data_IF_165631754591
#
_entry.id   IF_165631754591
#
_cell.length_a   1.000
_cell.length_b   1.000
_cell.length_c   1.000
_cell.angle_alpha   90.00
_cell.angle_beta   90.00
_cell.angle_gamma   90.00
#
_symmetry.space_group_name_H-M   'P 1'
#
loop_
_entity.id
_entity.type
_entity.pdbx_description
1 polymer ?
#
# COMPACT_ATOMS: atom_id res chain seq x y z
N UNK A 1 -5.54 -20.48 -9.50
CA UNK A 1 -4.72 -21.69 -8.36
C UNK A 1 -3.60 -22.11 -9.41
N UNK A 2 -3.45 -22.31 -10.76
CA UNK A 2 -2.91 -23.27 -11.51
C UNK A 2 -2.08 -21.92 -11.96
N UNK A 3 -2.53 -21.18 -12.28
CA UNK A 3 -0.96 -19.70 -11.95
C UNK A 3 -0.01 -19.50 -11.09
N UNK A 4 -0.38 -19.59 -10.00
CA UNK A 4 0.51 -19.90 -9.02
C UNK A 4 1.68 -20.91 -8.76
N UNK A 5 0.65 -21.91 -9.37
CA UNK A 5 1.21 -23.76 -9.08
C UNK A 5 2.02 -23.17 -10.36
N UNK A 6 2.12 -22.81 -11.46
CA UNK A 6 3.15 -22.63 -12.74
C UNK A 6 4.30 -21.73 -12.12
N UNK A 7 3.76 -20.90 -11.73
CA UNK A 7 4.97 -19.78 -11.06
C UNK A 7 5.74 -20.65 -10.00
N UNK A 8 5.19 -21.12 -9.43
CA UNK A 8 5.87 -21.90 -8.10
C UNK A 8 6.91 -22.87 -8.80
N UNK A 9 6.43 -23.65 -9.55
CA UNK A 9 7.15 -24.97 -10.34
C UNK A 9 8.24 -24.17 -10.72
N UNK A 10 8.22 -23.22 -11.86
CA UNK A 10 9.26 -22.53 -12.77
C UNK A 10 10.16 -21.92 -11.57
N UNK A 11 9.87 -21.11 -10.60
CA UNK A 11 10.85 -20.20 -9.44
C UNK A 11 10.47 -20.59 -7.63
N UNK A 12 10.55 -21.83 -7.47
CA UNK A 12 10.26 -21.95 -5.89
C UNK A 12 10.32 -21.12 -5.29
N UNK A 13 11.51 -20.48 -4.91
CA UNK A 13 11.95 -19.23 -4.61
C UNK A 13 11.30 -17.74 -4.29
N UNK A 14 10.62 -17.87 -5.41
CA UNK A 14 10.03 -16.48 -5.80
C UNK A 14 8.46 -16.20 -4.96
N UNK A 15 8.72 -14.85 -4.70
CA UNK A 15 7.43 -14.64 -3.58
C UNK A 15 6.19 -14.07 -4.29
N UNK A 16 5.25 -14.43 -3.97
CA UNK A 16 4.11 -14.84 -4.34
C UNK A 16 2.88 -13.54 -3.71
N UNK A 17 3.11 -12.19 -4.31
CA UNK A 17 1.73 -11.58 -3.29
C UNK A 17 0.72 -11.22 -4.30
N UNK A 18 -0.31 -11.77 -4.12
CA UNK A 18 -1.46 -11.72 -5.04
C UNK A 18 -2.83 -11.91 -4.64
N UNK A 19 -4.11 -10.89 -4.91
CA UNK A 19 -5.10 -11.07 -4.53
C UNK A 19 -5.72 -10.30 -3.39
N UNK A 20 -6.53 -8.63 -3.60
CA UNK A 20 -7.25 -7.83 -2.89
C UNK A 20 -8.15 -8.70 -2.07
N UNK A 21 -8.46 -8.01 -0.57
CA UNK A 21 -9.52 -8.13 -0.19
C UNK A 21 -10.91 -8.31 -0.84
N UNK A 22 -11.25 -7.43 -1.62
CA UNK A 22 -11.98 -8.07 -2.38
C UNK A 22 -11.95 -8.85 -3.65
N UNK A 23 -11.10 -9.19 -4.52
CA UNK A 23 -10.96 -10.41 -5.23
C UNK A 23 -10.90 -11.63 -4.55
N UNK A 24 -10.29 -11.47 -3.17
CA UNK A 24 -10.52 -13.48 -2.59
C UNK A 24 -12.25 -13.08 -1.62
N UNK A 25 -13.21 -11.88 -1.60
CA UNK A 25 -14.24 -11.77 -1.34
C UNK A 25 -14.91 -12.88 -2.62
N UNK A 26 -14.57 -12.21 -3.79
CA UNK A 26 -15.34 -12.61 -5.00
C UNK A 26 -15.05 -14.29 -5.44
N UNK A 27 -13.50 -14.74 -5.10
CA UNK A 27 -13.01 -16.50 -4.71
C UNK A 27 -13.81 -16.83 -4.57
N UNK A 28 -13.96 -16.57 -3.22
CA UNK A 28 -14.76 -17.26 -1.74
C UNK A 28 -16.11 -17.50 -2.57
N UNK A 29 -16.71 -16.73 -3.08
CA UNK A 29 -18.25 -16.57 -3.55
C UNK A 29 -18.48 -17.60 -4.70
N UNK A 30 -17.22 -17.09 -5.75
CA UNK A 30 -16.84 -17.95 -6.43
C UNK A 30 -17.37 -19.48 -6.74
N UNK A 31 -16.31 -19.32 -5.98
CA UNK A 31 -15.88 -21.22 -5.22
C UNK A 31 -17.00 -21.99 -4.31
N UNK A 32 -17.70 -20.92 -3.78
CA UNK A 32 -18.94 -21.51 -2.84
C UNK A 32 -18.57 -22.39 -1.75
N UNK A 33 -17.36 -21.66 -1.26
CA UNK A 33 -16.61 -22.54 0.12
C UNK A 33 -16.32 -21.83 1.47
N UNK A 34 -15.73 -21.85 2.50
CA UNK A 34 -15.65 -21.28 3.49
C UNK A 34 -14.39 -20.43 2.91
N UNK A 35 -14.07 -19.02 4.06
CA UNK A 35 -12.90 -18.41 3.19
C UNK A 35 -11.72 -19.23 4.22
N UNK A 36 -11.58 -20.00 5.10
CA UNK A 36 -10.84 -20.92 5.26
C UNK A 36 -10.04 -21.82 4.19
N UNK A 37 -11.09 -22.25 3.91
CA UNK A 37 -10.96 -23.54 2.75
C UNK A 37 -10.02 -23.25 1.50
N UNK A 38 -10.56 -22.07 0.89
CA UNK A 38 -10.16 -21.26 -0.07
C UNK A 38 -8.98 -20.72 -0.08
N UNK A 39 -8.62 -20.11 1.47
CA UNK A 39 -7.10 -19.43 2.03
C UNK A 39 -6.35 -20.71 2.09
N UNK A 40 -6.68 -21.69 2.38
CA UNK A 40 -5.54 -23.02 2.64
C UNK A 40 -5.03 -23.52 1.38
N UNK A 41 -6.12 -23.24 0.84
CA UNK A 41 -5.96 -24.20 -0.87
C UNK A 41 -5.17 -23.32 -1.83
N UNK A 42 -5.17 -21.63 -1.66
CA UNK A 42 -4.27 -21.12 -2.18
C UNK A 42 -2.87 -20.69 -1.75
N UNK A 43 -2.65 -21.04 -0.34
CA UNK A 43 -1.53 -21.13 0.54
C UNK A 43 -0.79 -22.55 0.24
N UNK A 44 -1.62 -23.47 -0.37
CA UNK A 44 -1.03 -25.01 -0.74
C UNK A 44 -0.23 -24.69 -2.61
N UNK A 45 -0.95 -23.85 -3.05
CA UNK A 45 -1.08 -23.37 -4.32
C UNK A 45 0.62 -22.68 -4.39
N UNK A 46 1.00 -22.06 -3.12
CA UNK A 46 2.00 -21.40 -3.02
C UNK A 46 1.85 -19.81 -2.88
N UNK A 47 0.55 -19.38 -2.66
CA UNK A 47 0.44 -17.64 -2.75
C UNK A 47 1.18 -17.72 -0.86
N UNK A 48 2.08 -16.69 -1.25
CA UNK A 48 2.90 -16.04 0.22
C UNK A 48 1.75 -15.03 1.05
N UNK A 49 2.09 -13.93 0.65
CA UNK A 49 1.17 -12.30 0.83
C UNK A 49 0.01 -12.22 -0.09
N UNK A 50 -0.46 -11.17 0.74
CA UNK A 50 -1.84 -10.41 -0.19
C UNK A 50 -1.41 -8.82 0.29
N UNK A 51 -1.89 -8.01 -1.00
CA UNK A 51 -1.27 -6.16 -1.15
C UNK A 51 -2.62 -5.68 0.01
N UNK A 52 -3.63 -6.31 0.13
CA UNK A 52 -4.09 -5.62 1.03
C UNK A 52 -5.46 -4.77 -0.16
N UNK A 53 -5.27 -3.64 0.35
CA UNK A 53 -6.47 -3.16 -0.83
C UNK A 53 -7.83 -2.97 -0.50
N UNK A 54 -8.49 -2.06 -1.44
CA UNK A 54 -9.99 -2.29 -1.89
C UNK A 54 -10.80 -2.10 -1.08
N UNK A 55 -10.49 -2.20 0.58
CA UNK A 55 -10.64 -0.31 1.38
C UNK A 55 -11.57 1.25 1.15
N UNK A 56 -10.56 1.57 0.09
CA UNK A 56 -10.74 2.87 0.25
C UNK A 56 -10.67 3.74 1.43
N UNK A 57 -12.18 3.81 1.63
CA UNK A 57 -12.44 4.53 3.26
C UNK A 57 -13.59 4.07 3.74
N UNK A 58 -13.21 3.94 4.88
CA UNK A 58 -14.23 2.56 5.72
C UNK A 58 -15.78 3.54 5.80
N UNK A 59 -15.74 4.94 5.53
CA UNK A 59 -17.15 5.58 5.77
C UNK A 59 -18.49 5.13 4.61
N UNK A 60 -19.18 4.81 5.29
CA UNK A 60 -20.58 3.73 5.08
C UNK A 60 -21.20 5.10 3.80
N UNK A 61 -21.18 6.51 4.18
CA UNK A 61 -21.84 7.46 3.28
C UNK A 61 -21.03 7.44 2.27
N UNK A 62 -19.72 7.37 2.00
CA UNK A 62 -18.84 7.66 0.81
C UNK A 62 -19.08 5.85 0.06
N UNK A 63 -18.79 5.22 0.77
CA UNK A 63 -19.23 3.87 0.11
C UNK A 63 -20.21 3.50 -0.70
N UNK A 64 -21.31 3.80 -0.10
CA UNK A 64 -22.69 3.71 -0.88
C UNK A 64 -22.77 5.33 -2.16
N UNK A 65 -22.31 6.42 -1.85
CA UNK A 65 -22.21 6.81 -2.73
C UNK A 65 -21.37 6.65 -4.20
N UNK A 66 -20.11 6.55 -3.62
CA UNK A 66 -19.00 6.16 -4.49
C UNK A 66 -18.94 4.90 -5.31
N UNK A 67 -18.98 3.85 -4.45
CA UNK A 67 -18.55 2.53 -4.71
C UNK A 67 -19.53 1.44 -4.14
N UNK A 68 -20.92 1.49 -4.45
CA UNK A 68 -21.78 0.58 -3.72
C UNK A 68 -22.03 -0.89 -4.07
N UNK A 69 -21.21 -1.06 -4.94
CA UNK A 69 -21.06 -2.59 -5.45
C UNK A 69 -20.17 -3.34 -5.21
N UNK A 70 -18.84 -2.48 -4.13
CA UNK A 70 -17.90 -3.35 -3.77
C UNK A 70 -17.82 -3.62 -2.00
N UNK A 71 -16.84 -4.48 -1.39
CA UNK A 71 -17.62 -5.64 -0.52
C UNK A 71 -17.33 -4.15 0.98
N UNK A 72 -18.30 -4.15 1.55
CA UNK A 72 -19.01 -3.34 2.70
C UNK A 72 -17.81 -3.33 3.37
N UNK A 73 -17.56 -2.08 4.34
CA UNK A 73 -16.25 -1.88 5.12
C UNK A 73 -16.25 -2.85 6.30
N UNK A 74 -17.40 -3.19 6.87
CA UNK A 74 -17.34 -4.23 7.72
C UNK A 74 -17.10 -5.91 7.81
N UNK A 75 -17.46 -5.63 5.92
CA UNK A 75 -17.12 -7.38 5.63
C UNK A 75 -15.72 -7.18 5.25
N UNK A 76 -15.10 -5.98 4.88
CA UNK A 76 -13.79 -5.82 4.59
C UNK A 76 -12.70 -6.37 5.60
N UNK A 77 -13.19 -5.83 6.90
CA UNK A 77 -12.66 -5.59 8.03
C UNK A 77 -12.53 -7.45 8.79
N UNK A 78 -13.87 -7.85 8.64
CA UNK A 78 -13.70 -9.35 8.88
C UNK A 78 -13.24 -10.40 7.97
N UNK A 79 -13.30 -10.26 6.88
CA UNK A 79 -12.49 -10.75 5.69
C UNK A 79 -10.45 -10.80 6.13
N UNK A 80 -10.21 -9.54 6.48
CA UNK A 80 -8.99 -9.41 6.87
C UNK A 80 -8.45 -9.59 8.29
N UNK A 81 -9.41 -9.87 9.06
CA UNK A 81 -8.75 -10.68 10.38
C UNK A 81 -8.76 -12.42 9.97
N UNK A 82 -10.06 -12.88 9.12
CA UNK A 82 -9.69 -14.51 8.43
C UNK A 82 -8.54 -14.41 7.98
N UNK A 83 -7.78 -13.66 6.96
CA UNK A 83 -6.57 -13.90 6.41
C UNK A 83 -5.54 -13.75 6.92
N UNK A 84 -5.64 -12.51 8.31
CA UNK A 84 -4.65 -12.98 9.02
C UNK A 84 -4.63 -13.34 10.12
N UNK A 85 -5.61 -14.22 10.12
CA UNK A 85 -5.71 -15.32 11.58
C UNK A 85 -5.42 -17.00 10.50
N UNK A 86 -5.76 -16.78 9.56
CA UNK A 86 -5.24 -18.07 8.82
C UNK A 86 -3.28 -17.52 8.09
N UNK A 87 -2.43 -16.77 9.03
CA UNK A 87 -1.28 -16.49 8.36
C UNK A 87 -0.72 -15.84 7.42
N UNK A 88 -1.82 -15.60 6.72
CA UNK A 88 -1.07 -14.61 5.63
C UNK A 88 -0.56 -13.04 6.31
N UNK A 89 0.29 -12.30 5.56
CA UNK A 89 0.45 -11.19 5.84
C UNK A 89 0.04 -9.98 4.65
N UNK A 90 -0.86 -8.98 5.26
CA UNK A 90 -1.12 -8.46 3.90
C UNK A 90 -0.89 -6.35 4.15
N UNK A 91 -0.84 -5.53 3.77
CA UNK A 91 -1.05 -3.88 3.43
C UNK A 91 -2.59 -3.83 4.01
N UNK A 92 -2.23 -2.11 4.46
CA UNK A 92 -3.39 -1.44 4.35
C UNK A 92 -3.84 -0.17 3.74
N UNK A 93 -4.54 0.08 3.42
CA UNK A 93 -4.78 1.25 2.46
C UNK A 93 -5.72 2.42 2.61
N UNK A 94 -5.92 3.75 3.05
CA UNK A 94 -6.47 4.43 2.98
C UNK A 94 -6.86 5.64 1.58
N UNK A 95 -7.45 5.15 0.93
CA UNK A 95 -8.26 6.29 -0.20
C UNK A 95 -8.31 7.85 0.37
N UNK A 96 -7.56 8.86 -0.30
CA UNK A 96 -8.33 10.24 0.69
C UNK A 96 -8.21 11.32 -0.31
N UNK A 97 -9.17 12.21 0.29
CA UNK A 97 -9.43 13.26 -0.87
C UNK A 97 -10.26 13.08 -1.68
N UNK A 98 -11.44 12.69 -1.58
CA UNK A 98 -12.30 12.39 -2.53
C UNK A 98 -13.82 13.30 -1.87
N UNK A 99 -14.58 12.66 -1.05
CA UNK A 99 -15.45 13.16 -0.40
C UNK A 99 -15.95 12.94 0.81
N UNK A 100 -14.75 12.37 1.25
CA UNK A 100 -14.58 12.06 3.05
C UNK A 100 -14.48 13.12 3.82
N UNK A 101 -14.78 12.98 4.80
CA UNK A 101 -14.47 14.09 6.11
C UNK A 101 -13.27 13.76 6.85
N UNK A 102 -12.34 14.37 7.69
CA UNK A 102 -11.55 14.11 8.50
C UNK A 102 -11.38 13.30 9.34
N UNK A 103 -13.33 13.32 10.13
CA UNK A 103 -13.52 12.32 10.82
C UNK A 103 -13.70 10.88 10.54
N UNK A 104 -13.80 10.94 9.20
CA UNK A 104 -13.89 9.71 8.36
C UNK A 104 -12.64 8.90 8.29
N UNK A 105 -11.69 10.28 8.06
CA UNK A 105 -9.90 9.30 7.59
C UNK A 105 -9.65 8.82 9.27
N UNK A 106 -9.96 9.80 10.36
CA UNK A 106 -10.08 8.78 11.61
C UNK A 106 -10.49 7.78 11.75
N UNK A 107 -11.91 7.64 12.18
CA UNK A 107 -12.62 6.37 12.09
C UNK A 107 -11.79 4.95 11.43
N UNK A 108 -11.35 5.48 10.13
CA UNK A 108 -10.75 4.36 9.21
C UNK A 108 -8.99 4.01 9.81
N UNK A 109 -8.64 4.89 10.14
CA UNK A 109 -7.34 4.77 11.17
C UNK A 109 -7.48 3.89 11.97
N UNK A 110 -8.65 4.36 12.98
CA UNK A 110 -9.27 3.72 14.07
C UNK A 110 -9.50 2.40 14.14
N UNK A 111 -9.98 1.99 12.59
CA UNK A 111 -10.46 0.54 12.68
C UNK A 111 -9.11 -0.30 12.11
N UNK A 112 -8.44 0.04 11.31
CA UNK A 112 -7.18 -0.26 10.87
C UNK A 112 -6.15 -0.99 12.39
N UNK A 113 -6.15 0.50 12.92
CA UNK A 113 -5.00 -0.01 14.27
C UNK A 113 -6.04 -1.24 15.15
N UNK A 114 -7.34 -0.84 15.44
CA UNK A 114 -8.01 -1.98 16.32
C UNK A 114 -7.73 -3.47 15.58
N UNK A 115 -8.03 -3.57 14.41
CA UNK A 115 -7.37 -4.88 13.82
C UNK A 115 -6.02 -5.23 13.64
N UNK A 116 -5.21 -4.12 13.94
CA UNK A 116 -3.69 -4.99 13.66
C UNK A 116 -3.83 -4.88 15.39
N UNK A 117 -4.16 -4.32 16.34
CA UNK A 117 -4.06 -5.12 17.74
C UNK A 117 -4.68 -6.15 17.95
N UNK A 118 -5.37 -6.69 17.46
CA UNK A 118 -6.48 -8.21 17.49
C UNK A 118 -5.27 -9.08 16.45
N UNK A 119 -4.68 -8.71 15.35
CA UNK A 119 -3.70 -9.02 14.73
C UNK A 119 -2.97 -9.71 14.09
N UNK A 120 -2.25 -8.10 14.02
CA UNK A 120 -0.40 -7.86 13.74
C UNK A 120 -0.43 -8.34 12.25
N UNK A 121 -1.44 -8.84 11.57
CA UNK A 121 -1.07 -8.99 10.43
C UNK A 121 -1.06 -7.93 9.14
N UNK A 122 -1.26 -6.65 9.35
CA UNK A 122 -0.77 -5.32 8.10
C UNK A 122 1.44 -5.67 8.40
N UNK A 123 1.36 -5.67 7.25
CA UNK A 123 3.24 -5.09 7.30
C UNK A 123 3.41 -3.56 7.26
N UNK A 124 2.57 -2.96 6.50
CA UNK A 124 2.46 -1.87 5.94
C UNK A 124 1.33 -0.87 5.81
N UNK A 125 1.16 0.39 6.14
CA UNK A 125 0.25 1.11 5.77
C UNK A 125 0.03 1.92 4.29
N UNK A 126 -0.48 2.05 3.42
CA UNK A 126 -0.07 2.77 2.16
C UNK A 126 -1.50 3.90 2.21
N UNK A 127 -0.84 5.54 2.66
CA UNK A 127 -1.97 6.50 2.17
C UNK A 127 -1.93 6.51 0.57
N UNK A 128 -2.85 6.55 0.21
CA UNK A 128 -3.08 6.50 -1.40
C UNK A 128 -3.89 8.29 -1.78
N UNK A 129 -3.29 9.30 -2.12
CA UNK A 129 -3.89 9.88 -2.59
C UNK A 129 -5.04 10.44 -3.79
N UNK A 130 -6.03 10.83 -3.78
CA UNK A 130 -7.12 10.58 -4.73
C UNK A 130 -6.63 11.23 -6.23
N UNK A 131 -6.76 11.02 -7.14
CA UNK A 131 -6.47 11.58 -8.38
C UNK A 131 -7.36 11.88 -9.18
N UNK A 132 -7.85 13.07 -9.54
CA UNK A 132 -9.78 13.13 -9.76
C UNK A 132 -9.63 13.35 -11.68
N UNK A 133 -8.42 13.43 -12.29
CA UNK A 133 -8.54 14.11 -13.79
C UNK A 133 -8.84 12.56 -13.99
N UNK A 134 -9.78 12.39 -15.15
CA UNK A 134 -10.40 11.88 -16.20
C UNK A 134 -11.31 10.78 -15.56
N UNK A 135 -11.83 11.18 -14.56
CA UNK A 135 -12.76 10.74 -13.44
C UNK A 135 -14.47 11.17 -13.51
N UNK A 136 -15.02 10.24 -12.91
CA UNK A 136 -16.57 11.28 -12.88
C UNK A 136 -16.40 12.13 -11.99
N UNK A 137 -15.35 12.36 -11.01
CA UNK A 137 -14.61 13.37 -9.99
C UNK A 137 -13.89 14.48 -10.17
N UNK A 138 -13.76 14.72 -11.63
CA UNK A 138 -12.93 15.59 -11.73
C UNK A 138 -12.88 17.27 -11.24
N UNK A 139 -14.45 17.71 -10.91
CA UNK A 139 -14.57 18.53 -10.28
C UNK A 139 -13.96 18.82 -9.07
N UNK A 140 -13.45 17.67 -8.00
CA UNK A 140 -12.75 17.93 -6.91
C UNK A 140 -11.46 18.08 -6.97
N UNK A 141 -10.82 19.27 -5.63
CA UNK A 141 -9.73 19.47 -5.60
C UNK A 141 -8.76 17.74 -5.45
N UNK A 142 -7.57 17.82 -6.28
CA UNK A 142 -6.26 17.07 -5.71
C UNK A 142 -6.31 17.58 -4.40
N UNK A 143 -5.85 16.43 -3.14
CA UNK A 143 -4.90 16.72 -2.13
C UNK A 143 -3.43 17.39 -2.39
N UNK A 144 -3.53 18.87 -1.86
CA UNK A 144 -2.31 19.20 -1.66
C UNK A 144 -0.91 18.78 -1.67
N UNK A 145 0.28 19.24 -1.76
CA UNK A 145 1.30 18.46 -1.02
C UNK A 145 1.62 18.41 0.20
N UNK A 146 1.28 19.45 0.93
CA UNK A 146 0.98 20.19 2.36
C UNK A 146 0.00 18.63 3.04
N UNK A 147 -1.51 18.11 2.49
CA UNK A 147 -1.93 17.41 2.53
C UNK A 147 -1.98 16.08 2.70
N UNK A 148 -0.93 15.75 1.47
CA UNK A 148 0.01 14.27 1.76
C UNK A 148 0.43 14.59 2.18
N UNK A 149 1.73 15.01 2.62
CA UNK A 149 2.75 14.80 3.91
C UNK A 149 1.60 14.94 5.42
N UNK A 150 0.68 15.48 5.27
CA UNK A 150 -0.28 15.35 6.55
C UNK A 150 -0.66 13.94 6.45
N UNK A 151 -0.93 13.45 5.49
CA UNK A 151 -1.47 11.98 5.78
C UNK A 151 -0.26 11.17 5.98
N UNK A 152 0.77 11.46 5.54
CA UNK A 152 1.74 10.37 6.14
C UNK A 152 2.09 10.55 7.54
N UNK A 153 2.19 11.94 8.11
CA UNK A 153 2.63 11.79 9.36
C UNK A 153 1.43 11.96 10.42
N UNK A 154 0.28 12.03 9.94
CA UNK A 154 -0.82 11.51 11.03
C UNK A 154 -1.18 9.85 10.44
N UNK A 155 -0.44 9.36 9.77
CA UNK A 155 -0.69 7.88 9.51
C UNK A 155 0.18 7.01 10.21
N UNK A 156 1.69 7.86 10.54
CA UNK A 156 2.91 7.40 11.33
C UNK A 156 2.06 7.20 13.05
N UNK A 157 1.70 8.74 13.23
CA UNK A 157 1.53 8.85 14.79
C UNK A 157 0.37 8.06 15.02
N UNK A 158 -0.38 7.78 14.14
CA UNK A 158 -1.84 7.25 14.50
C UNK A 158 -1.59 5.34 14.27
N UNK A 159 -0.64 4.98 13.64
CA UNK A 159 -0.83 3.67 13.60
C UNK A 159 0.62 3.15 13.79
N UNK A 160 1.02 3.60 15.06
CA UNK A 160 2.32 3.25 15.65
C UNK A 160 2.52 1.46 15.86
N UNK A 161 1.42 0.76 15.46
CA UNK A 161 1.69 -0.92 15.86
C UNK A 161 1.65 -1.34 14.16
N UNK A 162 1.29 -0.77 13.06
CA UNK A 162 2.02 -1.22 11.91
C UNK A 162 3.41 -0.57 11.61
N UNK A 163 4.22 -1.48 11.13
CA UNK A 163 5.74 -1.32 11.56
C UNK A 163 5.84 -0.41 10.12
N UNK A 164 5.48 -0.20 8.85
CA UNK A 164 5.75 0.60 7.97
C UNK A 164 5.22 1.56 7.24
N UNK A 165 5.31 2.84 7.45
CA UNK A 165 4.38 3.36 6.39
C UNK A 165 5.27 3.91 5.02
N UNK A 166 4.21 3.04 3.95
CA UNK A 166 4.84 4.06 2.20
C UNK A 166 4.36 4.58 2.10
N UNK A 167 5.46 6.11 1.21
CA UNK A 167 5.19 6.88 0.80
C UNK A 167 5.57 6.21 -1.05
N UNK A 168 4.11 6.30 -1.83
CA UNK A 168 4.15 5.84 -2.76
C UNK A 168 4.38 6.71 -3.92
N UNK A 169 5.44 7.01 -4.42
CA UNK A 169 5.84 7.91 -4.95
C UNK A 169 5.10 8.05 -6.19
N UNK A 170 4.54 7.02 -7.03
CA UNK A 170 4.04 7.14 -7.85
C UNK A 170 2.57 7.88 -7.94
N UNK A 171 2.03 8.08 -6.91
CA UNK A 171 0.57 8.94 -6.76
C UNK A 171 1.30 10.41 -6.01
N UNK A 172 2.13 9.48 -5.34
CA UNK A 172 2.79 10.81 -4.05
C UNK A 172 3.15 12.17 -5.08
N UNK A 173 3.84 11.92 -6.14
CA UNK A 173 5.25 12.65 -6.83
C UNK A 173 6.48 12.28 -5.92
N UNK A 174 7.38 12.75 -6.73
CA UNK A 174 9.25 12.27 -6.49
C UNK A 174 9.54 13.08 -5.65
N UNK A 175 9.13 14.72 -5.09
CA UNK A 175 9.38 15.81 -3.97
C UNK A 175 8.95 15.65 -2.88
N UNK A 176 7.10 15.28 -3.11
CA UNK A 176 6.55 14.80 -2.06
C UNK A 176 7.02 13.43 -0.97
N UNK A 177 6.80 12.59 -2.44
CA UNK A 177 7.55 11.57 -1.18
C UNK A 177 8.42 11.35 -0.81
N UNK A 178 9.97 11.83 -1.34
CA UNK A 178 11.12 12.20 -0.66
C UNK A 178 10.88 13.06 0.34
N UNK A 179 10.16 13.92 0.38
CA UNK A 179 10.07 14.66 1.73
C UNK A 179 8.96 13.73 2.72
N UNK A 180 7.85 13.22 2.68
CA UNK A 180 7.95 11.78 3.50
C UNK A 180 8.78 11.10 3.96
N UNK A 181 10.00 10.77 3.51
CA UNK A 181 10.95 10.27 4.39
C UNK A 181 11.18 11.04 5.63
N UNK A 182 10.62 12.54 5.93
CA UNK A 182 11.51 13.13 7.06
C UNK A 182 10.10 13.31 7.84
N UNK A 183 9.09 12.59 7.06
CA UNK A 183 7.43 12.91 8.18
C UNK A 183 6.92 11.83 8.47
N UNK A 184 7.62 10.52 8.84
CA UNK A 184 7.42 9.33 9.44
C UNK A 184 7.38 8.06 8.27
N UNK A 185 7.20 8.35 7.32
CA UNK A 185 7.55 7.25 5.68
C UNK A 185 9.10 6.54 6.20
N UNK A 186 9.18 5.05 5.61
CA UNK A 186 10.14 4.53 5.88
C UNK A 186 10.39 3.56 4.49
N UNK A 187 9.72 3.67 3.56
CA UNK A 187 9.65 3.02 2.37
C UNK A 187 8.78 3.72 1.23
N UNK A 188 9.72 3.76 0.45
CA UNK A 188 9.48 4.40 -1.27
C UNK A 188 8.65 3.86 -2.43
N UNK A 189 8.67 1.80 -1.80
CA UNK A 189 7.94 1.43 -2.76
C UNK A 189 9.28 0.69 -3.51
N UNK A 190 8.93 0.69 -4.81
CA UNK A 190 10.05 -0.08 -5.82
C UNK A 190 9.98 0.69 -6.95
N UNK A 191 11.03 -0.10 -7.74
CA UNK A 191 11.07 0.01 -9.24
C UNK A 191 10.12 -0.06 -9.91
N UNK A 192 9.00 0.36 -9.88
CA UNK A 192 7.48 0.02 -10.23
C UNK A 192 7.43 0.58 -12.27
N UNK A 193 7.85 -0.58 -12.60
CA UNK A 193 7.82 -0.16 -14.38
C UNK A 193 6.26 -0.37 -14.95
N UNK A 194 5.75 0.29 -15.54
CA UNK A 194 3.99 0.07 -16.44
C UNK A 194 3.14 0.17 -15.43
N UNK A 195 3.13 1.39 -14.40
CA UNK A 195 1.98 1.78 -13.58
C UNK A 195 0.67 1.85 -14.81
N UNK A 196 -0.01 1.65 -14.79
CA UNK A 196 -1.33 2.02 -15.78
C UNK A 196 -2.54 3.09 -15.35
N UNK A 197 -2.86 3.10 -13.90
CA UNK A 197 -3.83 3.20 -13.69
C UNK A 197 -3.84 4.36 -13.37
N UNK A 198 -3.00 4.88 -12.81
CA UNK A 198 -2.39 6.20 -12.63
C UNK A 198 -2.06 6.95 -13.37
N UNK A 199 -1.74 6.66 -14.01
CA UNK A 199 -0.93 7.28 -15.63
C UNK A 199 -1.88 7.44 -16.58
N UNK A 200 -3.29 6.39 -16.45
CA UNK A 200 -4.17 6.48 -17.69
C UNK A 200 -5.82 7.58 -16.66
N UNK A 201 -5.38 7.50 -15.48
CA UNK A 201 -6.21 8.90 -15.44
C UNK A 201 -5.24 10.67 -15.17
N UNK A 202 -3.90 10.34 -16.18
CA UNK A 202 -3.74 11.68 -16.28
C UNK A 202 -1.99 12.18 -15.74
N UNK A 203 -1.49 11.33 -14.47
CA UNK A 203 -0.40 11.64 -13.76
C UNK A 203 0.82 11.61 -14.52
N UNK A 204 1.92 12.84 -14.21
CA UNK A 204 2.98 12.99 -15.05
C UNK A 204 3.80 12.36 -14.47
N UNK A 205 3.80 11.52 -13.11
CA UNK A 205 4.96 10.98 -12.73
C UNK A 205 5.97 10.16 -13.38
N UNK A 206 7.30 9.50 -13.75
CA UNK A 206 7.94 9.11 -14.70
C UNK A 206 7.54 7.77 -13.97
N UNK A 207 7.52 7.03 -15.31
CA UNK A 207 6.38 5.52 -15.18
C UNK A 207 7.44 4.46 -14.87
N UNK A 208 8.78 4.42 -15.02
CA UNK A 208 9.39 3.80 -13.94
C UNK A 208 10.87 4.91 -13.31
N UNK A 209 11.81 4.50 -12.35
CA UNK A 209 12.53 4.47 -11.47
C UNK A 209 13.32 3.50 -11.27
N UNK A 210 14.92 3.96 -11.54
CA UNK A 210 16.18 2.79 -11.15
C UNK A 210 16.11 2.70 -9.97
N UNK A 211 16.81 1.57 -9.71
CA UNK A 211 17.27 1.85 -7.91
C UNK A 211 18.20 2.62 -7.95
N UNK A 212 19.37 3.55 -8.63
CA UNK A 212 20.07 4.37 -8.71
C UNK A 212 19.20 5.62 -8.14
N UNK A 213 18.20 5.86 -9.03
CA UNK A 213 17.24 6.89 -8.58
C UNK A 213 16.96 6.98 -7.57
N UNK A 214 16.44 6.02 -7.00
CA UNK A 214 15.61 5.50 -5.68
C UNK A 214 16.68 5.67 -4.49
N UNK A 215 18.11 5.20 -4.79
CA UNK A 215 18.63 5.28 -3.53
C UNK A 215 19.22 6.85 -3.44
N UNK A 216 19.05 7.52 -4.56
CA UNK A 216 19.79 9.00 -4.50
C UNK A 216 18.85 9.69 -3.67
N UNK A 217 17.61 9.68 -4.10
CA UNK A 217 16.14 10.08 -3.87
C UNK A 217 16.54 10.37 -2.27
N UNK A 218 16.29 8.92 -1.43
CA UNK A 218 16.91 9.00 -0.05
C UNK A 218 17.91 8.90 0.78
N UNK A 219 18.98 9.31 0.03
CA UNK A 219 20.40 9.77 0.68
C UNK A 219 20.15 11.69 0.53
N UNK A 220 19.81 12.14 -0.94
CA UNK A 220 19.13 13.62 -0.51
C UNK A 220 17.86 13.76 0.77
N UNK A 221 17.49 13.18 1.43
CA UNK A 221 16.71 13.00 2.21
C UNK A 221 17.29 13.03 3.50
N UNK A 222 18.49 12.70 3.50
CA UNK A 222 19.58 12.73 4.72
C UNK A 222 19.12 11.33 5.26
N UNK A 223 18.66 10.44 4.39
CA UNK A 223 18.00 8.89 5.16
C UNK A 223 19.01 7.95 4.42
N UNK A 224 19.45 6.39 4.95
CA UNK A 224 20.42 6.03 4.01
C UNK A 224 19.81 4.61 3.96
N UNK A 225 19.58 4.12 1.80
CA UNK A 225 18.76 3.74 1.48
C UNK A 225 19.08 2.14 2.21
N UNK A 226 17.93 1.31 1.91
CA UNK A 226 17.64 0.04 2.62
C UNK A 226 17.39 -0.82 1.11
N UNK A 227 17.77 -1.92 0.74
CA UNK A 227 16.32 -2.42 -0.09
C UNK A 227 16.59 -4.21 0.86
N UNK A 228 14.80 -3.98 0.80
CA UNK A 228 14.20 -4.90 1.54
C UNK A 228 13.56 -5.88 0.24
N UNK A 229 13.08 -7.15 0.83
CA UNK A 229 11.97 -8.19 0.33
C UNK A 229 10.95 -7.53 0.12
N UNK A 230 9.57 -8.13 -0.33
CA UNK A 230 8.69 -8.05 -0.02
C UNK A 230 7.65 -8.45 1.59
N UNK A 231 8.63 -9.04 2.19
CA UNK A 231 8.17 -9.05 3.91
C UNK A 231 9.05 -8.03 4.88
N UNK A 232 9.35 -7.19 4.21
CA UNK A 232 10.16 -6.35 5.03
C UNK A 232 11.87 -6.72 5.44
N UNK A 233 12.43 -8.11 4.84
CA UNK A 233 13.21 -8.60 5.38
C UNK A 233 14.63 -7.64 4.63
N UNK A 234 15.66 -7.16 5.08
CA UNK A 234 16.65 -6.93 4.52
C UNK A 234 17.49 -7.61 3.68
N UNK A 235 17.34 -6.76 2.16
CA UNK A 235 18.48 -7.81 1.39
C UNK A 235 19.83 -7.02 1.60
N UNK A 236 19.89 -5.90 1.17
CA UNK A 236 21.35 -5.30 1.10
C UNK A 236 21.07 -3.54 1.54
N UNK A 237 22.14 -3.30 2.48
CA UNK A 237 22.09 -2.06 3.37
C UNK A 237 23.48 -1.51 2.98
N UNK A 238 23.22 -0.37 2.27
CA UNK A 238 24.41 0.85 1.29
C UNK A 238 24.79 1.86 2.38
N UNK A 239 24.82 1.14 3.73
CA UNK A 239 25.65 1.99 4.98
C UNK A 239 27.09 2.61 4.94
N UNK A 240 27.79 1.42 4.15
CA UNK A 240 29.24 1.45 3.93
C UNK A 240 29.57 2.07 3.00
N UNK A 241 28.77 2.57 1.97
CA UNK A 241 28.89 3.16 0.46
C UNK A 241 29.79 4.45 0.94
N UNK A 242 30.55 4.70 1.51
CA UNK A 242 30.90 6.59 1.23
C UNK A 242 30.66 7.19 0.32
N UNK A 243 29.47 8.19 1.07
CA UNK A 243 29.29 9.17 0.59
C UNK A 243 30.47 10.32 -0.24
N UNK A 244 30.89 10.11 -1.16
CA UNK A 244 31.47 10.61 -2.28
C UNK A 244 30.73 12.20 -2.57
N UNK A 245 29.91 12.93 -1.41
CA UNK A 245 29.14 14.00 -1.79
C UNK A 245 30.39 15.16 -1.44
N UNK A 246 30.94 15.53 -2.65
CA UNK A 246 31.86 16.48 -2.02
C UNK A 246 30.56 17.78 -2.14
N UNK A 247 31.15 18.14 -0.42
CA UNK A 247 30.30 19.42 0.06
C UNK A 247 30.59 20.30 -0.81
N UNK A 248 29.59 20.74 -1.82
CA UNK A 248 29.42 21.98 -2.29
C UNK A 248 29.20 23.64 -1.19
N UNK A 249 30.17 23.76 -1.03
CA UNK A 249 30.71 25.11 -0.12
C UNK A 249 29.92 25.99 -1.38
N UNK A 250 28.96 26.88 -0.76
CA UNK A 250 28.13 28.38 -1.17
C UNK A 250 28.74 28.79 -0.46
#
# INVERSE_FOLDING_TARGET
>A
IDLIKKIKALRPDIHVKAFTMVEIDQIVRLAKKPVAEVLAELREAGLDSMPGGGAEIFAERVHKELYPRKLSSDNWVKLAKEIHNNGFKTNCTMMYGMIETIEERVDHLQRLRNLQDETGGFQTYIPLAFHPDNTKLEHIEKPSPTERLRSIAVGRLFLDNIPHIKAYWIMLGLEVAQAALTMGADDLDGTVSQEKIYHEAGASTPQELTRADIHKLIREAGRRPVERNTVYDVITDFSDESDSFEKCTV
#
